data_IF_268075319352
#
_entry.id   IF_268075319352
#
_cell.length_a   1.000
_cell.length_b   1.000
_cell.length_c   1.000
_cell.angle_alpha   90.00
_cell.angle_beta   90.00
_cell.angle_gamma   90.00
#
_symmetry.space_group_name_H-M   'P 1'
#
loop_
_entity.id
_entity.type
_entity.pdbx_description
1 polymer ?
#
# COMPACT_ATOMS: atom_id res chain seq x y z
N UNK A 1 8.44 -10.85 -0.58
CA UNK A 1 7.31 -10.20 -0.02
C UNK A 1 8.03 -8.21 0.48
N UNK A 2 7.49 -7.37 0.12
CA UNK A 2 7.88 -6.30 0.76
C UNK A 2 6.27 -5.56 1.42
N UNK A 3 6.67 -5.01 2.73
CA UNK A 3 5.53 -4.50 3.61
C UNK A 3 5.31 -3.19 2.95
N UNK A 4 3.85 -3.04 3.00
CA UNK A 4 2.99 -1.80 2.27
C UNK A 4 2.04 -1.42 3.37
N UNK A 5 2.67 -0.36 3.98
CA UNK A 5 1.47 0.92 4.91
C UNK A 5 0.64 1.32 4.02
N UNK A 6 -0.70 1.59 4.06
CA UNK A 6 -1.54 1.89 3.23
C UNK A 6 -2.17 3.63 4.11
N UNK A 7 -2.02 4.08 3.08
CA UNK A 7 -2.41 5.88 3.83
C UNK A 7 -3.54 6.42 2.97
N UNK A 8 -4.92 7.10 3.90
CA UNK A 8 -5.90 7.08 3.07
C UNK A 8 -6.58 5.56 2.81
N UNK A 9 -8.07 5.98 2.10
CA UNK A 9 -8.94 4.80 1.86
C UNK A 9 -9.31 4.32 2.78
N UNK A 10 -9.94 3.00 1.98
CA UNK A 10 -10.69 1.66 3.02
C UNK A 10 -9.54 0.77 3.81
N UNK A 11 -8.14 0.83 3.43
CA UNK A 11 -7.29 0.06 4.05
C UNK A 11 -6.48 1.28 5.05
N UNK A 12 -6.95 1.96 5.00
CA UNK A 12 -5.77 3.43 6.23
C UNK A 12 -5.10 2.61 7.54
N UNK A 13 -4.05 2.68 7.57
CA UNK A 13 -3.10 2.46 8.30
C UNK A 13 -2.62 0.86 8.54
N UNK A 14 -3.48 0.00 7.63
CA UNK A 14 -3.18 -1.46 7.20
C UNK A 14 -1.77 -1.32 6.68
N UNK A 15 -1.11 -2.24 7.38
CA UNK A 15 -0.02 -3.24 6.95
C UNK A 15 -0.17 -4.29 5.85
N UNK A 16 0.56 -4.65 5.05
CA UNK A 16 0.01 -5.60 4.18
C UNK A 16 1.33 -6.27 3.53
N UNK A 17 1.71 -7.25 3.65
CA UNK A 17 2.53 -8.39 2.43
C UNK A 17 2.10 -8.34 1.47
N UNK A 18 3.04 -7.86 0.23
CA UNK A 18 2.74 -7.78 -1.42
C UNK A 18 4.01 -8.21 -2.02
N UNK A 19 3.60 -9.10 -2.59
CA UNK A 19 4.71 -9.55 -3.87
C UNK A 19 5.25 -8.54 -4.68
N UNK A 20 6.65 -8.89 -5.08
CA UNK A 20 7.52 -7.87 -5.74
C UNK A 20 6.76 -7.57 -6.96
N UNK A 21 6.18 -8.58 -7.82
CA UNK A 21 5.30 -8.56 -9.03
C UNK A 21 4.08 -7.69 -9.50
N UNK A 22 3.60 -7.44 -7.98
CA UNK A 22 2.76 -6.70 -8.17
C UNK A 22 3.16 -4.89 -7.55
N UNK A 23 4.37 -5.06 -7.17
CA UNK A 23 4.74 -3.69 -7.08
C UNK A 23 5.80 -3.21 -8.24
N UNK A 24 5.67 -3.80 -9.05
CA UNK A 24 5.78 -3.58 -10.23
C UNK A 24 5.15 -2.59 -11.34
N UNK A 25 3.44 -2.72 -10.98
CA UNK A 25 2.87 -1.90 -11.45
C UNK A 25 2.40 -0.47 -11.48
N UNK A 26 3.06 0.04 -10.49
CA UNK A 26 2.97 1.56 -10.01
C UNK A 26 1.67 1.87 -9.13
N UNK A 27 0.95 0.87 -9.28
CA UNK A 27 -0.58 0.49 -8.26
C UNK A 27 -0.75 -0.87 -7.70
N UNK A 28 -1.01 -0.21 -6.54
CA UNK A 28 -2.32 -1.69 -6.26
C UNK A 28 -3.75 -1.29 -5.85
N UNK A 29 -4.14 -2.53 -6.68
CA UNK A 29 -5.73 -2.30 -6.40
C UNK A 29 -6.39 -3.45 -5.82
N UNK A 30 -7.07 -3.24 -5.00
CA UNK A 30 -7.77 -3.71 -3.84
C UNK A 30 -9.19 -3.84 -3.64
N UNK A 31 -9.85 -5.03 -4.25
CA UNK A 31 -11.53 -5.31 -4.35
C UNK A 31 -12.14 -5.59 -3.14
N UNK A 32 -13.14 -4.48 -2.85
CA UNK A 32 -13.44 -5.45 -1.26
C UNK A 32 -15.42 -5.47 -2.09
N UNK A 33 -16.18 -5.95 -1.03
CA UNK A 33 -17.30 -6.15 -0.95
C UNK A 33 -17.91 -4.76 -1.56
N UNK A 34 -18.14 -3.81 -1.36
CA UNK A 34 -18.82 -2.42 -1.46
C UNK A 34 -17.48 -1.34 -1.91
N UNK A 35 -16.51 -1.73 -2.19
CA UNK A 35 -15.33 -0.49 -2.41
C UNK A 35 -14.03 -1.28 -3.16
N UNK A 36 -13.53 -0.32 -3.98
CA UNK A 36 -12.21 -0.56 -4.36
C UNK A 36 -10.91 0.74 -3.87
N UNK A 37 -10.03 0.03 -3.47
CA UNK A 37 -9.43 1.07 -2.96
C UNK A 37 -8.13 0.77 -4.00
N UNK A 38 -7.75 2.12 -4.72
CA UNK A 38 -6.40 2.19 -5.33
C UNK A 38 -5.68 2.78 -4.96
N UNK A 39 -4.23 2.38 -4.79
CA UNK A 39 -3.18 2.75 -4.20
C UNK A 39 -2.06 2.91 -4.71
N UNK A 40 -1.35 4.31 -5.06
CA UNK A 40 0.26 4.53 -5.69
C UNK A 40 1.15 4.41 -5.36
N UNK A 41 2.31 4.32 -4.98
CA UNK A 41 3.43 4.45 -4.49
C UNK A 41 3.89 5.71 -4.11
N UNK A 42 3.93 5.41 -2.90
CA UNK A 42 4.63 7.32 -2.15
C UNK A 42 5.90 8.10 -3.31
N UNK A 43 5.71 9.13 -3.88
CA UNK A 43 6.93 9.55 -4.50
C UNK A 43 7.19 11.19 -3.80
N UNK A 44 8.72 10.95 -3.55
CA UNK A 44 9.96 9.91 -3.55
C UNK A 44 9.47 8.82 -2.50
N UNK A 45 9.81 7.40 -2.95
CA UNK A 45 9.52 6.03 -1.91
C UNK A 45 9.76 6.17 -0.46
N UNK A 46 9.11 6.65 0.40
CA UNK A 46 9.52 6.44 1.66
C UNK A 46 8.81 5.10 2.58
N UNK A 47 9.68 4.77 3.43
CA UNK A 47 9.24 3.76 4.38
C UNK A 47 9.50 4.30 5.44
N UNK A 48 8.30 3.57 6.10
CA UNK A 48 7.99 4.00 7.95
C UNK A 48 8.37 2.43 8.86
N UNK A 49 8.52 2.57 9.66
CA UNK A 49 8.79 1.56 11.22
C UNK A 49 7.08 1.26 11.57
N UNK A 50 6.91 0.19 11.27
CA UNK A 50 5.68 -0.38 11.92
C UNK A 50 6.12 -1.65 12.78
N UNK A 51 5.38 -2.01 13.43
CA UNK A 51 5.03 -2.81 14.55
C UNK A 51 5.43 -4.49 13.80
N UNK A 52 5.50 -4.59 12.53
CA UNK A 52 5.41 -5.59 11.49
C UNK A 52 6.67 -5.68 10.91
N UNK A 53 7.63 -4.09 11.07
CA UNK A 53 8.77 -4.04 10.15
C UNK A 53 9.08 -2.62 8.84
N UNK A 54 9.63 -2.48 8.38
CA UNK A 54 9.86 -1.49 7.82
C UNK A 54 9.15 -1.42 6.22
N UNK A 55 8.21 -0.36 5.98
CA UNK A 55 7.10 -0.74 5.51
C UNK A 55 7.05 0.65 4.47
N UNK A 56 7.05 -0.02 2.98
CA UNK A 56 6.71 1.21 2.42
C UNK A 56 5.34 1.54 1.99
N UNK A 57 5.17 3.03 1.93
CA UNK A 57 3.95 3.87 2.35
C UNK A 57 3.33 3.90 0.80
N UNK A 58 2.16 3.54 0.56
CA UNK A 58 1.50 3.71 -0.88
C UNK A 58 0.06 4.40 0.01
N UNK A 59 -0.33 5.53 -1.21
CA UNK A 59 -1.36 6.47 -0.53
C UNK A 59 -2.51 6.11 -1.27
N UNK A 60 -3.55 6.36 -0.96
CA UNK A 60 -4.62 6.33 -1.88
C UNK A 60 -4.61 7.48 -2.93
N UNK A 61 -5.26 7.46 -4.45
CA UNK A 61 -5.28 8.75 -5.26
C UNK A 61 -6.59 8.67 -5.60
N UNK A 62 -7.03 9.46 -5.48
CA UNK A 62 -8.66 9.74 -5.61
C UNK A 62 -8.56 10.06 -7.35
#
# INVERSE_FOLDING_TARGET
MTLVLHVGGPRHREVAEVPAAQLSSARLVYDGPQWFGVYERFEPVQRRQTAQGSAEVWVVRE
#
